data_IF_829654880804
#
_entry.id   IF_829654880804
#
_cell.length_a   1.000
_cell.length_b   1.000
_cell.length_c   1.000
_cell.angle_alpha   90.00
_cell.angle_beta   90.00
_cell.angle_gamma   90.00
#
_symmetry.space_group_name_H-M   'P 1'
#
loop_
_entity.id
_entity.type
_entity.pdbx_description
1 polymer ?
#
# COMPACT_ATOMS: atom_id res chain seq x y z
N UNK A 1 3.40 -14.21 -13.67
CA UNK A 1 2.02 -14.25 -13.30
C UNK A 1 1.05 -13.31 -13.01
N UNK A 2 -0.21 -13.62 -13.75
CA UNK A 2 -1.06 -12.58 -13.72
C UNK A 2 -1.16 -12.16 -12.42
N UNK A 3 -1.25 -12.83 -11.25
CA UNK A 3 -1.69 -12.36 -10.02
C UNK A 3 -0.55 -11.69 -9.39
N UNK A 4 0.91 -11.54 -9.75
CA UNK A 4 1.68 -10.96 -9.32
C UNK A 4 1.28 -8.97 -9.99
N UNK A 5 0.46 -8.94 -11.17
CA UNK A 5 1.02 -7.57 -11.88
C UNK A 5 -0.29 -7.05 -10.93
N UNK A 6 -1.40 -8.36 -11.18
CA UNK A 6 -2.47 -7.22 -10.36
C UNK A 6 -2.58 -7.02 -8.83
N UNK A 7 -1.65 -7.65 -8.15
CA UNK A 7 -1.31 -7.21 -6.77
C UNK A 7 -0.02 -5.78 -6.94
N UNK A 8 0.76 -5.98 -7.81
CA UNK A 8 1.64 -4.83 -8.10
C UNK A 8 0.75 -3.24 -8.86
N UNK A 9 -0.47 -3.20 -9.19
CA UNK A 9 -1.12 -2.46 -10.21
C UNK A 9 -2.15 -2.05 -8.46
N UNK A 10 -2.75 -3.36 -7.71
CA UNK A 10 -2.96 -2.75 -6.65
C UNK A 10 -2.34 -2.04 -5.53
N UNK A 11 -1.16 -2.07 -5.15
CA UNK A 11 -0.15 -1.39 -4.85
C UNK A 11 0.00 -0.27 -5.01
N UNK A 12 0.51 0.10 -6.59
CA UNK A 12 0.69 1.49 -6.78
C UNK A 12 -0.52 2.22 -6.77
N UNK A 13 -1.45 2.12 -6.41
CA UNK A 13 -2.86 2.57 -6.48
C UNK A 13 -3.18 3.14 -4.89
N UNK A 14 -2.58 2.19 -4.01
CA UNK A 14 -2.49 2.37 -2.82
C UNK A 14 -1.57 3.23 -1.89
N UNK A 15 -0.41 3.05 -2.72
CA UNK A 15 0.90 4.13 -2.42
C UNK A 15 0.33 5.28 -2.82
N UNK A 16 -0.24 5.99 -4.33
CA UNK A 16 -0.31 7.07 -4.30
C UNK A 16 -1.49 7.64 -3.48
N UNK A 17 -2.49 6.94 -3.26
CA UNK A 17 -3.43 7.20 -2.22
C UNK A 17 -2.63 7.73 -0.63
N UNK A 18 -2.18 7.17 -0.69
CA UNK A 18 -1.18 7.14 0.62
C UNK A 18 -0.98 8.60 0.84
N UNK A 19 0.01 8.69 -0.09
CA UNK A 19 0.66 10.01 -0.84
C UNK A 19 0.02 10.53 -0.40
N UNK A 20 -1.31 11.21 -1.10
CA UNK A 20 -2.37 12.53 -1.70
C UNK A 20 -2.94 12.44 -0.03
N UNK A 21 -2.80 11.21 0.78
CA UNK A 21 -3.58 11.58 2.25
C UNK A 21 -2.20 12.38 3.13
N UNK A 22 -0.95 11.64 3.03
CA UNK A 22 0.15 11.73 3.95
C UNK A 22 0.31 13.53 3.59
N UNK A 23 0.09 14.37 2.13
CA UNK A 23 0.56 15.28 1.79
C UNK A 23 -0.69 16.66 2.14
N UNK A 24 -1.98 16.48 2.29
CA UNK A 24 -2.82 16.45 3.48
C UNK A 24 -2.74 16.64 4.94
N UNK A 25 -2.67 15.74 5.57
CA UNK A 25 -2.15 15.57 6.94
C UNK A 25 -0.57 16.48 7.22
N UNK A 26 0.14 16.09 6.28
CA UNK A 26 1.08 17.65 6.39
C UNK A 26 1.34 18.55 5.96
N UNK A 27 0.21 19.21 5.14
CA UNK A 27 -0.19 20.54 4.69
C UNK A 27 -0.64 21.15 5.67
N UNK A 28 -0.83 21.09 6.83
CA UNK A 28 -1.86 21.88 8.14
C UNK A 28 -3.02 22.41 7.69
N UNK A 29 -3.47 21.54 6.71
CA UNK A 29 -5.02 21.11 7.04
C UNK A 29 -5.84 20.70 8.32
N UNK A 30 -6.93 21.20 8.44
CA UNK A 30 -7.29 20.39 9.51
C UNK A 30 -8.10 19.27 9.41
N UNK A 31 -7.10 18.35 9.90
CA UNK A 31 -6.84 17.20 9.89
C UNK A 31 -8.03 16.37 10.86
N UNK A 32 -8.81 15.40 10.47
CA UNK A 32 -9.82 14.94 10.94
C UNK A 32 -9.51 13.80 11.76
N UNK A 33 -10.06 13.12 13.17
CA UNK A 33 -10.09 11.65 13.45
C UNK A 33 -9.89 10.60 12.42
N UNK A 34 -10.89 10.72 11.50
CA UNK A 34 -11.63 9.71 10.39
C UNK A 34 -10.22 9.51 9.61
N UNK A 35 -9.40 11.04 8.98
CA UNK A 35 -8.36 11.00 8.31
C UNK A 35 -6.86 10.44 9.22
N UNK A 36 -6.93 10.53 9.66
CA UNK A 36 -5.88 9.93 10.60
C UNK A 36 -6.21 8.32 10.74
N UNK A 37 -7.29 8.14 11.01
CA UNK A 37 -7.41 6.52 10.75
C UNK A 37 -7.21 6.11 9.62
N UNK A 38 -7.70 6.57 8.51
CA UNK A 38 -7.85 6.38 7.08
C UNK A 38 -6.04 5.81 6.93
N UNK A 39 -4.86 7.01 6.75
CA UNK A 39 -3.76 6.87 6.76
C UNK A 39 -3.45 5.76 7.65
N UNK A 40 -3.47 5.12 8.78
CA UNK A 40 -3.06 4.32 9.73
C UNK A 40 -3.50 3.11 8.79
N UNK A 41 -4.67 2.92 8.93
CA UNK A 41 -5.31 1.51 7.67
C UNK A 41 -5.10 1.13 6.58
N UNK A 42 -4.34 2.73 5.87
CA UNK A 42 -3.70 2.74 4.54
C UNK A 42 -2.45 2.48 4.43
N UNK A 43 -1.73 2.63 5.21
CA UNK A 43 -0.22 2.19 5.73
C UNK A 43 -0.78 0.27 5.96
N UNK A 44 -0.89 0.20 6.71
CA UNK A 44 -1.16 -1.70 6.93
C UNK A 44 -1.72 -2.57 5.56
N UNK A 45 -2.74 -1.92 4.53
CA UNK A 45 -3.09 -2.57 3.55
C UNK A 45 -1.71 -2.34 2.35
N UNK A 46 -0.63 -1.37 2.60
CA UNK A 46 -0.04 -0.98 1.98
C UNK A 46 1.63 -2.24 2.12
N UNK A 47 1.64 -2.49 3.95
CA UNK A 47 2.55 -3.09 3.92
C UNK A 47 2.38 -4.84 3.74
N UNK A 48 1.02 -5.15 3.98
CA UNK A 48 0.12 -6.34 3.56
C UNK A 48 0.43 -6.91 1.89
N UNK A 49 0.17 -6.01 1.10
CA UNK A 49 0.32 -5.94 -0.16
C UNK A 49 2.05 -6.09 -0.57
N UNK A 50 3.05 -5.64 0.05
CA UNK A 50 3.89 -5.50 0.34
C UNK A 50 4.94 -7.22 0.20
N UNK A 51 4.38 -7.79 1.42
CA UNK A 51 4.35 -8.66 2.06
C UNK A 51 4.25 -9.70 1.19
N UNK A 52 2.72 -9.56 0.27
CA UNK A 52 2.38 -10.83 -0.55
C UNK A 52 3.38 -10.55 -1.42
N UNK A 53 3.64 -9.90 -2.34
CA UNK A 53 4.80 -9.61 -3.68
C UNK A 53 6.04 -10.11 -2.72
N UNK A 54 6.59 -10.21 -1.67
CA UNK A 54 7.70 -10.89 -1.31
C UNK A 54 7.84 -12.27 -1.46
N UNK A 55 6.66 -12.89 -0.49
CA UNK A 55 6.56 -13.98 -0.25
C UNK A 55 5.99 -14.50 -2.04
N UNK A 56 5.24 -14.22 -3.42
CA UNK A 56 5.31 -14.49 -4.50
C UNK A 56 6.71 -14.59 -5.34
N UNK A 57 7.46 -13.81 -4.84
CA UNK A 57 8.88 -13.41 -5.34
C UNK A 57 9.71 -14.71 -5.04
N UNK A 58 9.44 -15.06 -3.83
CA UNK A 58 10.51 -15.96 -2.96
C UNK A 58 10.21 -17.41 -3.42
N UNK A 59 8.90 -17.68 -3.34
CA UNK A 59 8.25 -18.55 -4.24
C UNK A 59 8.30 -19.02 -5.25
N UNK A 60 8.49 -18.46 -6.45
CA UNK A 60 8.80 -18.20 -7.42
C UNK A 60 10.42 -18.09 -7.78
N UNK A 61 11.18 -18.00 -6.90
CA UNK A 61 12.96 -18.43 -6.83
C UNK A 61 13.11 -19.74 -6.52
N UNK A 62 12.05 -20.08 -5.66
CA UNK A 62 11.83 -21.80 -5.06
C UNK A 62 11.93 -22.55 -6.36
N UNK A 63 10.74 -22.40 -7.33
CA UNK A 63 10.35 -23.26 -8.10
C UNK A 63 11.34 -23.00 -9.57
N UNK A 64 12.30 -22.69 -9.33
CA UNK A 64 13.10 -22.22 -10.77
C UNK A 64 14.80 -22.87 -10.31
#
# INVERSE_FOLDING_TARGET
MIYKEVLEKRLARKKEQLANLEGIINSGSEVTGVDKRKYIELKAVVNELENCLDIAESMIKLEK
#
